data_IF_945041555404
#
_entry.id   IF_945041555404
#
_cell.length_a   1.000
_cell.length_b   1.000
_cell.length_c   1.000
_cell.angle_alpha   90.00
_cell.angle_beta   90.00
_cell.angle_gamma   90.00
#
_symmetry.space_group_name_H-M   'P 1'
#
loop_
_entity.id
_entity.type
_entity.pdbx_description
1 polymer ?
#
# COMPACT_ATOMS: atom_id res chain seq x y z
N UNK A 1 7.49 -65.26 -42.44
CA UNK A 1 6.57 -65.97 -41.22
C UNK A 1 7.87 -65.87 -40.31
N UNK A 2 7.81 -64.76 -39.69
CA UNK A 2 6.55 -63.93 -38.57
C UNK A 2 6.73 -62.66 -38.36
N UNK A 3 5.87 -61.54 -38.40
CA UNK A 3 6.48 -60.72 -38.28
C UNK A 3 5.89 -60.58 -36.70
N UNK A 4 6.20 -60.19 -35.99
CA UNK A 4 5.91 -59.55 -34.55
C UNK A 4 5.31 -58.12 -34.82
N UNK A 5 4.55 -57.66 -34.21
CA UNK A 5 4.08 -56.08 -34.22
C UNK A 5 4.90 -55.04 -33.22
N UNK A 6 5.98 -54.54 -33.77
CA UNK A 6 6.47 -53.67 -33.24
C UNK A 6 5.40 -52.36 -31.89
N UNK A 7 5.34 -53.33 -30.69
CA UNK A 7 4.86 -52.22 -29.93
C UNK A 7 6.03 -51.09 -29.73
N UNK A 8 4.83 -49.65 -30.21
CA UNK A 8 5.26 -48.13 -29.75
C UNK A 8 5.10 -48.30 -27.94
N UNK A 9 6.31 -47.50 -27.73
CA UNK A 9 6.28 -47.57 -26.19
C UNK A 9 5.13 -46.94 -25.34
N UNK A 10 4.49 -47.45 -24.85
CA UNK A 10 3.03 -46.98 -24.19
C UNK A 10 4.09 -45.29 -23.51
N UNK A 11 3.34 -44.60 -23.68
CA UNK A 11 3.64 -43.31 -23.15
C UNK A 11 2.72 -43.39 -21.46
N UNK A 12 3.99 -43.98 -20.74
CA UNK A 12 3.32 -43.84 -18.90
C UNK A 12 3.11 -42.50 -18.67
N UNK A 13 1.85 -41.86 -18.88
CA UNK A 13 1.29 -40.92 -17.82
C UNK A 13 1.30 -41.24 -16.07
N UNK A 14 1.68 -40.41 -15.19
CA UNK A 14 1.26 -40.43 -14.34
C UNK A 14 0.72 -39.39 -13.72
N UNK A 15 -0.19 -39.85 -12.82
CA UNK A 15 -1.20 -39.28 -12.18
C UNK A 15 -0.36 -39.29 -10.39
N UNK A 16 -0.57 -37.88 -9.54
CA UNK A 16 -0.33 -38.33 -8.06
C UNK A 16 -2.00 -38.35 -7.27
N UNK A 17 -1.58 -39.31 -6.57
CA UNK A 17 -2.79 -39.30 -5.86
C UNK A 17 -1.95 -39.11 -4.36
N UNK A 18 -2.90 -38.91 -3.09
CA UNK A 18 -2.91 -38.31 -2.09
C UNK A 18 -3.89 -38.95 -1.14
N UNK A 19 -4.03 -38.61 0.24
CA UNK A 19 -4.79 -39.17 1.32
C UNK A 19 -5.22 -37.70 1.80
N UNK A 20 -5.86 -37.81 2.53
CA UNK A 20 -6.34 -36.31 3.37
C UNK A 20 -5.02 -35.40 4.09
N UNK A 21 -4.48 -36.48 4.14
CA UNK A 21 -3.22 -35.35 4.31
C UNK A 21 -2.20 -34.93 3.44
N UNK A 22 -2.77 -34.93 2.46
CA UNK A 22 -1.93 -34.46 0.98
C UNK A 22 -0.83 -34.66 0.43
N UNK A 23 -0.44 -35.87 1.26
CA UNK A 23 0.80 -36.71 0.86
C UNK A 23 0.97 -37.43 -0.82
N UNK A 24 1.51 -36.84 -1.46
CA UNK A 24 1.18 -37.30 -2.83
C UNK A 24 2.26 -38.10 -3.15
N UNK A 25 1.53 -39.21 -3.72
CA UNK A 25 2.43 -40.39 -4.26
C UNK A 25 2.68 -40.48 -6.48
N UNK A 26 3.11 -40.40 -6.80
CA UNK A 26 2.81 -41.27 -8.36
C UNK A 26 2.36 -42.57 -8.11
N UNK A 27 1.66 -42.51 -9.11
CA UNK A 27 0.94 -43.46 -9.61
C UNK A 27 0.85 -44.31 -10.95
N UNK A 28 1.54 -44.68 -12.16
CA UNK A 28 1.50 -45.12 -13.34
C UNK A 28 0.42 -45.26 -13.73
N UNK A 29 0.01 -45.05 -15.04
CA UNK A 29 -1.54 -45.18 -15.49
C UNK A 29 -1.13 -45.89 -17.02
N UNK A 30 -1.83 -46.71 -17.47
CA UNK A 30 -1.87 -47.36 -19.22
C UNK A 30 -3.06 -46.86 -19.79
N UNK A 31 -3.54 -46.10 -19.71
CA UNK A 31 -4.92 -45.67 -20.10
C UNK A 31 -4.98 -43.83 -19.39
N UNK A 32 -5.27 -43.01 -20.34
CA UNK A 32 -5.13 -41.38 -20.21
C UNK A 32 -6.92 -41.04 -20.40
N UNK A 33 -7.39 -42.13 -19.84
CA UNK A 33 -8.68 -41.44 -19.76
C UNK A 33 -9.24 -42.08 -18.09
N UNK A 34 -9.12 -42.41 -17.18
CA UNK A 34 -8.80 -43.37 -15.94
C UNK A 34 -10.22 -42.72 -15.35
N UNK A 35 -11.40 -43.85 -15.16
CA UNK A 35 -12.60 -43.58 -14.58
C UNK A 35 -12.35 -43.77 -13.26
N UNK A 36 -13.18 -42.96 -11.92
CA UNK A 36 -12.92 -43.40 -10.92
C UNK A 36 -13.07 -44.53 -9.92
N UNK A 37 -13.62 -45.73 -10.38
CA UNK A 37 -13.34 -46.80 -10.10
C UNK A 37 -11.77 -47.19 -10.47
N UNK A 38 -11.48 -47.11 -12.11
CA UNK A 38 -10.17 -47.56 -12.22
C UNK A 38 -9.01 -47.03 -11.20
N UNK A 39 -9.16 -45.48 -11.04
CA UNK A 39 -8.27 -44.32 -10.07
C UNK A 39 -8.60 -45.35 -8.15
N UNK A 40 -9.62 -45.55 -7.86
CA UNK A 40 -9.84 -46.68 -6.02
C UNK A 40 -8.99 -48.24 -7.08
N UNK A 41 -9.10 -48.87 -7.99
CA UNK A 41 -8.36 -49.70 -8.12
C UNK A 41 -6.81 -49.61 -7.99
N UNK A 42 -6.65 -49.07 -8.67
CA UNK A 42 -4.87 -48.50 -8.70
C UNK A 42 -4.48 -48.26 -7.27
N UNK A 43 -5.31 -47.73 -6.19
CA UNK A 43 -5.19 -47.65 -5.05
C UNK A 43 -5.08 -48.78 -4.20
N UNK A 44 -5.66 -49.85 -4.38
CA UNK A 44 -5.30 -50.90 -3.66
C UNK A 44 -6.33 -50.97 -2.63
N UNK A 45 -7.48 -50.22 -2.56
CA UNK A 45 -8.21 -49.87 -1.64
C UNK A 45 -9.93 -50.96 -1.51
N UNK A 46 -10.17 -51.44 -0.70
CA UNK A 46 -11.30 -52.42 -0.35
C UNK A 46 -12.44 -52.01 0.76
N UNK A 47 -13.69 -52.18 0.93
CA UNK A 47 -14.49 -52.33 -0.46
C UNK A 47 -14.64 -51.04 -1.04
N UNK A 48 -14.21 -50.50 -2.58
CA UNK A 48 -13.84 -49.70 -3.30
C UNK A 48 -15.25 -48.47 -2.81
N UNK A 49 -16.49 -49.10 -2.30
CA UNK A 49 -17.80 -48.26 -2.30
C UNK A 49 -17.65 -47.67 -1.20
N UNK A 50 -16.84 -47.82 -0.05
CA UNK A 50 -16.61 -47.40 1.13
C UNK A 50 -16.30 -45.56 1.22
N UNK A 51 -15.49 -45.39 -0.44
CA UNK A 51 -14.28 -44.59 -1.51
C UNK A 51 -14.75 -43.68 -1.89
N UNK A 52 -13.97 -42.34 -1.78
CA UNK A 52 -14.39 -41.53 -2.87
C UNK A 52 -13.15 -41.09 -3.47
N UNK A 53 -13.21 -40.59 -4.89
CA UNK A 53 -12.01 -40.41 -5.21
C UNK A 53 -12.52 -38.36 -5.76
N UNK A 54 -11.61 -37.47 -5.18
CA UNK A 54 -11.58 -36.00 -5.50
C UNK A 54 -10.46 -35.46 -6.38
N UNK A 55 -10.50 -34.90 -7.24
CA UNK A 55 -10.00 -34.15 -8.18
C UNK A 55 -9.43 -33.54 -7.79
N UNK A 56 -8.37 -32.43 -7.48
CA UNK A 56 -7.99 -31.47 -7.55
C UNK A 56 -7.17 -30.77 -9.08
N UNK A 57 -8.19 -29.97 -9.26
CA UNK A 57 -8.03 -29.04 -10.85
C UNK A 57 -7.33 -28.21 -10.46
N UNK A 58 -6.43 -28.06 -11.97
CA UNK A 58 -5.71 -26.69 -12.09
C UNK A 58 -6.17 -25.46 -11.33
N UNK A 59 -7.72 -25.27 -11.95
CA UNK A 59 -7.55 -24.35 -11.31
C UNK A 59 -8.06 -23.96 -9.44
N UNK A 60 -7.63 -24.93 -8.58
CA UNK A 60 -7.79 -24.86 -7.52
C UNK A 60 -9.07 -25.79 -6.77
N UNK A 61 -9.95 -25.53 -7.93
CA UNK A 61 -11.26 -26.32 -7.44
C UNK A 61 -11.28 -27.70 -6.69
N UNK A 62 -11.53 -28.61 -6.09
CA UNK A 62 -11.73 -29.76 -5.62
C UNK A 62 -13.16 -29.95 -5.75
N UNK A 63 -13.21 -31.07 -6.82
CA UNK A 63 -14.73 -31.98 -7.24
C UNK A 63 -14.51 -33.07 -6.99
N UNK A 64 -15.25 -34.53 -6.88
CA UNK A 64 -15.80 -35.43 -6.74
C UNK A 64 -16.26 -35.96 -8.15
N UNK A 65 -15.13 -37.04 -8.18
CA UNK A 65 -15.30 -38.04 -9.91
C UNK A 65 -15.91 -39.28 -9.51
N UNK A 66 -16.70 -39.71 -10.00
CA UNK A 66 -17.70 -40.33 -9.63
C UNK A 66 -17.16 -41.90 -10.22
N UNK A 67 -17.41 -43.04 -9.95
CA UNK A 67 -16.98 -44.59 -10.02
C UNK A 67 -17.00 -44.61 -11.47
N UNK A 68 -17.87 -44.24 -12.15
CA UNK A 68 -18.02 -44.42 -13.70
C UNK A 68 -17.74 -43.35 -14.64
N UNK A 69 -17.40 -41.88 -13.76
CA UNK A 69 -17.40 -40.81 -14.35
C UNK A 69 -15.75 -40.78 -14.74
N UNK A 70 -15.29 -40.40 -15.90
CA UNK A 70 -13.48 -40.18 -16.45
C UNK A 70 -12.88 -39.00 -15.97
N UNK A 71 -11.86 -39.25 -15.09
CA UNK A 71 -11.26 -38.16 -15.03
C UNK A 71 -10.76 -37.30 -16.01
N UNK A 72 -10.70 -35.82 -15.52
CA UNK A 72 -9.74 -35.18 -16.74
C UNK A 72 -8.35 -35.07 -16.61
N UNK A 73 -7.72 -35.68 -16.88
CA UNK A 73 -5.84 -35.65 -17.04
C UNK A 73 -5.24 -34.84 -18.31
N UNK A 74 -5.89 -33.79 -18.19
CA UNK A 74 -5.20 -32.87 -19.16
C UNK A 74 -4.50 -31.77 -18.77
N UNK A 75 -3.39 -31.71 -19.26
CA UNK A 75 -2.26 -30.80 -19.06
C UNK A 75 -0.51 -31.27 -18.99
N UNK A 76 0.14 -30.31 -18.67
CA UNK A 76 1.90 -30.47 -18.63
C UNK A 76 2.18 -31.08 -17.20
N UNK A 77 1.41 -30.60 -16.49
CA UNK A 77 1.98 -31.48 -15.10
C UNK A 77 0.93 -32.43 -14.32
N UNK A 78 1.26 -33.75 -13.87
CA UNK A 78 0.35 -34.92 -13.12
C UNK A 78 -0.99 -34.32 -12.84
N UNK A 79 -1.89 -34.84 -13.43
CA UNK A 79 -3.51 -34.38 -12.68
C UNK A 79 -3.26 -35.13 -10.64
N UNK A 80 -4.12 -34.25 -9.78
CA UNK A 80 -3.62 -34.76 -8.36
C UNK A 80 -5.09 -35.27 -8.38
N UNK A 81 -5.60 -36.16 -7.67
CA UNK A 81 -6.29 -37.24 -7.07
C UNK A 81 -6.48 -36.74 -5.50
N UNK A 82 -6.89 -37.04 -4.71
CA UNK A 82 -7.48 -37.36 -3.07
C UNK A 82 -8.42 -38.46 -3.01
N UNK A 83 -7.82 -39.79 -2.28
CA UNK A 83 -8.29 -41.03 -2.11
C UNK A 83 -8.61 -40.93 -1.03
N UNK A 84 -10.25 -41.08 -0.53
CA UNK A 84 -10.48 -41.29 1.22
C UNK A 84 -11.54 -41.76 1.54
N UNK A 85 -11.71 -42.73 2.67
CA UNK A 85 -12.91 -43.62 2.83
C UNK A 85 -13.73 -42.79 3.53
N UNK A 86 -14.56 -42.37 3.25
CA UNK A 86 -16.26 -42.08 3.69
C UNK A 86 -17.48 -42.29 2.99
N UNK A 87 -18.72 -41.55 3.89
CA UNK A 87 -19.94 -41.84 3.39
C UNK A 87 -20.28 -40.31 3.15
N UNK A 88 -20.02 -39.40 3.08
CA UNK A 88 -20.53 -38.21 2.88
C UNK A 88 -19.24 -37.39 2.63
N UNK A 89 -19.64 -36.04 2.03
CA UNK A 89 -18.22 -34.95 1.25
C UNK A 89 -19.10 -33.36 1.76
N UNK A 90 -17.94 -32.76 2.41
CA UNK A 90 -18.63 -31.39 2.81
C UNK A 90 -18.03 -30.28 2.05
N UNK A 91 -18.98 -29.52 1.69
CA UNK A 91 -18.61 -28.27 0.85
C UNK A 91 -18.02 -26.86 1.05
N UNK A 92 -16.97 -26.11 0.86
CA UNK A 92 -16.37 -25.13 1.73
C UNK A 92 -15.68 -24.32 0.58
N UNK A 93 -15.80 -23.03 0.88
CA UNK A 93 -15.03 -22.44 -0.36
C UNK A 93 -13.90 -21.58 0.20
N UNK A 94 -12.79 -21.82 -0.46
CA UNK A 94 -10.96 -21.12 -0.05
C UNK A 94 -11.06 -20.04 -0.93
N UNK A 95 -10.49 -19.08 -0.18
CA UNK A 95 -10.23 -18.11 -1.65
C UNK A 95 -11.56 -17.96 -3.07
N UNK A 96 -11.63 -17.88 -3.81
CA UNK A 96 -12.57 -18.07 -4.75
C UNK A 96 -13.09 -19.10 -5.25
N UNK A 97 -12.40 -20.38 -5.18
CA UNK A 97 -12.56 -21.87 -5.17
C UNK A 97 -13.50 -22.19 -4.31
N UNK A 98 -14.22 -23.23 -4.91
CA UNK A 98 -15.04 -24.11 -4.49
C UNK A 98 -14.40 -25.74 -4.41
N UNK A 99 -14.48 -26.23 -2.94
CA UNK A 99 -14.26 -27.41 -2.61
C UNK A 99 -15.14 -28.50 -1.92
N UNK A 100 -14.74 -29.69 -2.49
CA UNK A 100 -15.39 -30.84 -1.61
C UNK A 100 -14.47 -31.20 -0.88
N UNK A 101 -14.99 -31.45 0.35
CA UNK A 101 -13.90 -32.06 1.38
C UNK A 101 -14.40 -33.46 2.05
N UNK A 102 -13.60 -34.77 2.28
CA UNK A 102 -13.90 -35.89 2.76
C UNK A 102 -14.18 -35.77 4.59
N UNK A 103 -13.71 -34.86 5.57
CA UNK A 103 -13.46 -35.03 6.83
C UNK A 103 -14.62 -34.22 6.89
N UNK A 104 -15.21 -33.94 7.88
CA UNK A 104 -16.56 -33.24 8.68
C UNK A 104 -15.55 -31.62 9.41
N UNK A 105 -14.35 -32.24 9.62
CA UNK A 105 -13.40 -31.32 9.87
C UNK A 105 -11.75 -31.14 8.82
N UNK A 106 -11.02 -29.76 8.57
CA UNK A 106 -10.54 -29.76 7.84
C UNK A 106 -9.15 -28.72 9.08
N UNK A 107 -7.89 -29.24 9.02
CA UNK A 107 -6.96 -28.64 9.94
C UNK A 107 -6.29 -26.90 8.83
N UNK A 108 -6.02 -26.09 9.50
CA UNK A 108 -5.56 -24.52 9.01
C UNK A 108 -4.18 -25.13 8.51
N UNK A 109 -3.40 -26.26 8.54
CA UNK A 109 -2.10 -26.42 7.91
C UNK A 109 -2.76 -27.05 6.42
N UNK A 110 -3.76 -27.79 6.19
CA UNK A 110 -4.04 -28.31 4.94
C UNK A 110 -5.34 -27.19 3.82
N UNK A 111 -5.40 -26.48 4.50
CA UNK A 111 -6.52 -25.43 4.14
C UNK A 111 -4.59 -24.35 3.43
N UNK A 112 -3.87 -24.17 3.96
CA UNK A 112 -2.93 -23.27 3.84
C UNK A 112 -2.28 -24.46 2.53
N UNK A 113 -2.36 -25.43 2.25
CA UNK A 113 -1.51 -26.12 1.26
C UNK A 113 -2.91 -26.25 0.00
N UNK A 114 -3.79 -26.26 0.90
CA UNK A 114 -5.32 -26.34 -0.58
C UNK A 114 -5.04 -24.68 -1.56
N UNK A 115 -4.84 -24.11 -0.53
CA UNK A 115 -5.42 -22.14 -0.90
C UNK A 115 -3.80 -21.48 -1.42
N UNK A 116 -2.54 -22.94 -1.18
CA UNK A 116 -1.20 -21.67 -1.78
C UNK A 116 -1.16 -20.67 -0.55
N UNK A 117 -1.44 -20.84 0.25
CA UNK A 117 -0.73 -19.43 1.30
C UNK A 117 -0.14 -19.20 2.45
N UNK A 118 0.72 -18.16 1.89
CA UNK A 118 1.78 -17.83 2.55
C UNK A 118 1.94 -17.92 3.80
N UNK A 119 2.87 -18.23 4.70
CA UNK A 119 3.14 -18.49 5.94
C UNK A 119 2.48 -17.06 6.91
N UNK A 120 3.24 -15.97 5.88
CA UNK A 120 2.90 -14.64 6.90
C UNK A 120 1.41 -14.64 6.39
N UNK A 121 0.68 -15.01 5.80
CA UNK A 121 -0.92 -14.69 5.73
C UNK A 121 -1.34 -15.01 7.14
N UNK A 122 -2.82 -14.45 7.52
CA UNK A 122 -3.69 -15.05 8.59
C UNK A 122 -4.93 -15.75 7.76
N UNK A 123 -5.50 -16.82 8.00
CA UNK A 123 -6.68 -17.31 7.38
C UNK A 123 -7.83 -16.73 8.27
N UNK A 124 -9.20 -16.53 7.75
CA UNK A 124 -10.51 -16.03 8.41
C UNK A 124 -11.46 -16.69 7.90
N UNK A 125 -12.40 -17.12 8.32
CA UNK A 125 -13.89 -17.97 8.05
C UNK A 125 -14.67 -16.78 8.28
N UNK A 126 -15.71 -16.42 7.21
CA UNK A 126 -16.53 -15.55 7.01
C UNK A 126 -17.38 -15.67 7.89
N UNK A 127 -18.01 -14.57 8.49
CA UNK A 127 -19.32 -14.63 9.36
C UNK A 127 -20.14 -13.92 8.89
N UNK A 128 -21.62 -14.28 8.87
CA UNK A 128 -22.19 -13.08 9.11
C UNK A 128 -22.86 -12.41 10.12
N UNK A 129 -22.98 -11.00 9.98
CA UNK A 129 -23.41 -10.04 10.83
C UNK A 129 -22.71 -10.33 11.76
N UNK A 130 -21.98 -10.88 12.01
CA UNK A 130 -20.39 -10.36 12.78
C UNK A 130 -19.07 -10.32 12.41
N UNK A 131 -18.22 -9.79 13.10
CA UNK A 131 -16.85 -10.19 12.12
C UNK A 131 -15.95 -11.17 12.43
N UNK A 132 -15.37 -11.21 10.92
CA UNK A 132 -14.75 -12.73 10.44
C UNK A 132 -13.63 -13.32 11.63
N UNK A 133 -13.86 -14.77 11.29
CA UNK A 133 -13.21 -15.15 12.64
C UNK A 133 -11.67 -15.87 12.62
N UNK A 134 -10.83 -15.35 12.86
CA UNK A 134 -9.46 -15.68 13.04
C UNK A 134 -9.24 -17.35 12.95
N UNK A 135 -8.81 -18.40 11.95
CA UNK A 135 -8.29 -19.61 12.29
C UNK A 135 -6.58 -19.80 12.70
N UNK A 136 -7.05 -20.01 13.90
CA UNK A 136 -5.61 -20.04 14.37
C UNK A 136 -5.05 -21.13 13.76
N UNK A 137 -3.73 -21.26 13.91
CA UNK A 137 -2.39 -21.88 13.20
C UNK A 137 -2.72 -23.56 14.02
N UNK A 138 -2.55 -24.23 13.36
CA UNK A 138 -3.04 -25.79 13.95
C UNK A 138 -3.97 -26.23 14.12
N UNK A 139 -5.05 -25.18 14.43
CA UNK A 139 -6.56 -25.19 14.72
C UNK A 139 -7.34 -26.19 13.22
N UNK A 140 -8.59 -26.90 14.19
CA UNK A 140 -9.45 -27.57 12.92
C UNK A 140 -10.44 -26.65 12.78
N UNK A 141 -10.82 -26.22 11.62
CA UNK A 141 -11.82 -25.54 11.37
C UNK A 141 -13.30 -26.95 11.01
N UNK A 142 -14.35 -26.90 11.31
CA UNK A 142 -15.47 -27.91 11.17
C UNK A 142 -16.28 -27.56 10.15
N UNK A 143 -16.55 -28.21 9.06
CA UNK A 143 -17.52 -28.49 7.97
C UNK A 143 -18.70 -28.66 8.63
N UNK A 144 -19.17 -29.36 9.38
CA UNK A 144 -20.07 -30.43 9.24
C UNK A 144 -21.45 -29.31 9.79
N UNK A 145 -21.26 -28.40 10.37
CA UNK A 145 -22.40 -27.21 10.35
C UNK A 145 -23.37 -27.12 9.17
N UNK A 146 -24.69 -26.50 9.14
CA UNK A 146 -25.36 -26.09 8.53
C UNK A 146 -24.85 -24.47 7.84
N UNK A 147 -24.69 -24.93 6.15
CA UNK A 147 -23.67 -23.74 5.82
C UNK A 147 -22.76 -24.43 4.61
N UNK A 148 -22.12 -23.33 4.00
CA UNK A 148 -21.15 -23.27 3.68
C UNK A 148 -20.02 -22.69 4.29
N UNK A 149 -19.02 -22.84 4.97
CA UNK A 149 -17.83 -22.07 5.41
C UNK A 149 -17.06 -21.30 3.99
N UNK A 150 -16.50 -20.22 4.37
CA UNK A 150 -15.96 -19.78 3.27
C UNK A 150 -15.05 -18.84 3.77
N UNK A 151 -13.58 -19.40 3.44
CA UNK A 151 -12.18 -19.33 3.85
C UNK A 151 -11.32 -18.45 3.28
N UNK A 152 -10.60 -17.76 3.33
CA UNK A 152 -9.94 -16.81 2.81
C UNK A 152 -8.79 -16.52 3.55
N UNK A 153 -7.81 -16.00 2.94
CA UNK A 153 -6.04 -15.37 3.73
C UNK A 153 -6.21 -13.91 3.46
N UNK A 154 -6.16 -13.60 4.27
CA UNK A 154 -5.17 -12.02 4.51
C UNK A 154 -4.03 -11.75 5.12
N UNK A 155 -3.10 -10.83 4.77
CA UNK A 155 -1.84 -10.65 5.28
C UNK A 155 -2.80 -9.16 6.38
N UNK A 156 -2.85 -9.60 7.48
CA UNK A 156 -3.01 -8.87 8.55
C UNK A 156 -2.29 -7.76 8.65
N UNK A 157 -2.68 -6.66 8.23
CA UNK A 157 -2.40 -5.25 8.50
C UNK A 157 -3.06 -4.31 9.40
N UNK A 158 -2.38 -3.67 10.53
CA UNK A 158 -2.79 -3.10 11.68
C UNK A 158 -1.93 -1.28 11.05
N UNK A 159 -3.48 -0.51 11.75
CA UNK A 159 -2.97 0.64 10.69
C UNK A 159 -3.38 1.29 12.53
N UNK A 160 -2.13 2.49 12.36
CA UNK A 160 -1.84 3.56 13.49
C UNK A 160 -2.51 4.75 12.54
N UNK A 161 -3.23 6.05 12.78
CA UNK A 161 -2.81 7.34 12.79
C UNK A 161 -1.95 8.50 13.49
N UNK A 162 -1.24 8.65 12.25
CA UNK A 162 -0.04 9.61 13.06
C UNK A 162 -0.49 10.98 12.64
N UNK A 163 -0.76 11.94 13.64
CA UNK A 163 -1.05 13.31 13.19
C UNK A 163 -1.63 13.55 11.41
N UNK A 164 -2.82 12.76 11.34
CA UNK A 164 -3.31 12.72 10.33
C UNK A 164 -3.25 12.32 8.95
N UNK A 165 -1.93 11.32 9.27
CA UNK A 165 -1.58 10.22 8.07
C UNK A 165 -1.60 8.50 8.96
N UNK A 166 -2.20 8.01 8.30
CA UNK A 166 -2.52 6.39 8.07
C UNK A 166 -1.70 5.70 7.81
N UNK A 167 -1.14 4.78 8.58
CA UNK A 167 0.70 3.80 8.00
C UNK A 167 -0.63 2.75 8.60
N UNK A 168 0.40 1.72 8.03
CA UNK A 168 0.06 0.11 7.61
C UNK A 168 1.15 -0.53 8.00
N UNK A 169 1.31 -1.83 9.23
CA UNK A 169 2.56 -2.79 9.73
C UNK A 169 2.01 -4.19 9.55
N UNK A 170 3.01 -4.58 9.57
CA UNK A 170 2.37 -6.31 9.51
C UNK A 170 2.15 -7.23 10.81
N UNK A 171 2.95 -5.98 11.35
CA UNK A 171 2.90 -6.54 13.57
C UNK A 171 1.79 -5.56 14.62
N UNK A 172 1.34 -6.76 15.13
CA UNK A 172 0.09 -5.62 16.04
C UNK A 172 1.39 -4.72 16.80
N UNK A 173 1.86 -4.93 17.19
CA UNK A 173 2.99 -4.44 18.41
C UNK A 173 3.76 -3.85 17.78
N UNK A 174 3.80 -2.41 17.79
CA UNK A 174 4.93 -1.27 17.61
C UNK A 174 5.78 -0.27 18.40
N UNK A 175 6.93 0.14 17.65
CA UNK A 175 7.21 1.20 18.46
C UNK A 175 6.67 2.51 18.07
N UNK A 176 6.58 3.56 19.07
CA UNK A 176 6.27 5.10 18.12
C UNK A 176 7.08 5.55 17.33
N UNK A 177 8.31 5.34 17.54
CA UNK A 177 9.47 5.70 17.02
C UNK A 177 9.02 4.98 15.11
N UNK A 178 8.74 3.85 15.16
CA UNK A 178 8.83 3.27 13.91
C UNK A 178 7.56 4.25 13.30
N UNK A 179 6.29 4.35 14.10
CA UNK A 179 5.11 4.47 13.40
C UNK A 179 5.42 6.12 12.98
N UNK A 180 6.01 6.50 13.71
CA UNK A 180 6.29 8.05 13.43
C UNK A 180 7.41 8.74 11.89
N UNK A 181 8.33 7.32 11.97
CA UNK A 181 9.23 7.18 10.88
C UNK A 181 8.13 6.36 9.65
N UNK A 182 7.78 5.92 9.72
CA UNK A 182 6.67 5.75 8.80
C UNK A 182 5.64 6.37 7.87
N UNK A 183 5.46 7.43 8.86
CA UNK A 183 4.48 8.44 8.65
C UNK A 183 5.04 9.85 8.43
N UNK A 184 6.59 9.57 8.22
CA UNK A 184 7.55 11.14 7.80
C UNK A 184 8.10 11.32 9.00
N UNK A 185 7.57 11.75 10.23
CA UNK A 185 8.45 12.54 11.10
C UNK A 185 9.32 11.94 12.01
N UNK A 186 10.14 12.87 12.26
CA UNK A 186 11.33 12.81 12.29
C UNK A 186 11.41 12.20 14.25
N UNK A 187 11.83 11.04 14.76
CA UNK A 187 11.87 10.88 15.80
C UNK A 187 12.81 11.28 17.12
N UNK A 188 13.83 11.84 16.62
CA UNK A 188 14.87 12.65 16.88
C UNK A 188 14.79 13.74 17.33
N UNK A 189 13.34 14.67 16.86
CA UNK A 189 13.11 16.08 17.44
C UNK A 189 12.04 15.63 19.00
N UNK A 190 12.18 16.77 19.39
CA UNK A 190 11.80 17.29 20.54
C UNK A 190 9.79 16.97 20.76
N UNK A 191 8.83 16.34 20.30
CA UNK A 191 7.89 15.61 20.59
C UNK A 191 7.14 15.82 21.95
N UNK A 192 5.98 16.12 22.51
CA UNK A 192 5.13 15.49 23.21
C UNK A 192 4.65 14.82 22.54
N UNK A 193 4.33 13.34 23.06
CA UNK A 193 4.00 12.38 21.79
C UNK A 193 2.64 11.83 22.93
N UNK A 194 1.58 12.00 22.37
CA UNK A 194 0.32 11.46 22.97
C UNK A 194 -0.70 10.47 22.13
N UNK A 195 -0.74 9.24 22.70
CA UNK A 195 -1.25 8.12 22.30
C UNK A 195 -2.72 8.04 22.63
N UNK A 196 -4.00 8.36 21.50
CA UNK A 196 -5.53 7.82 22.13
C UNK A 196 -5.82 6.69 21.53
N UNK A 197 -5.91 5.92 22.27
CA UNK A 197 -6.79 4.47 21.83
C UNK A 197 -8.11 4.65 22.10
N UNK A 198 -8.44 3.33 22.00
CA UNK A 198 -9.90 3.21 22.58
C UNK A 198 -10.65 3.19 24.02
N UNK A 199 -9.23 2.90 25.31
CA UNK A 199 -9.32 2.72 26.17
C UNK A 199 -8.75 4.10 27.05
N UNK A 200 -8.20 5.03 25.97
CA UNK A 200 -8.29 6.22 26.70
C UNK A 200 -7.05 7.27 26.08
N UNK A 201 -6.14 7.94 27.05
CA UNK A 201 -5.51 8.85 26.36
C UNK A 201 -3.73 8.93 27.52
N UNK A 202 -2.85 8.77 26.46
CA UNK A 202 -1.75 8.78 27.59
C UNK A 202 -0.59 9.41 26.91
N UNK A 203 0.24 10.32 27.49
CA UNK A 203 1.74 10.59 26.77
C UNK A 203 2.55 9.03 26.76
N UNK A 204 3.08 9.48 25.54
CA UNK A 204 4.17 8.27 25.48
C UNK A 204 5.35 8.98 24.87
N UNK A 205 6.28 8.10 24.89
CA UNK A 205 7.97 8.17 24.68
C UNK A 205 8.08 7.65 23.16
N UNK A 206 9.33 7.99 22.41
CA UNK A 206 9.41 7.20 21.41
C UNK A 206 9.65 6.02 21.03
N UNK A 207 10.10 5.83 22.38
CA UNK A 207 10.72 4.03 22.36
C UNK A 207 9.72 2.84 23.22
N UNK A 208 8.52 3.79 23.19
CA UNK A 208 7.52 3.08 23.67
C UNK A 208 6.43 2.32 23.24
N UNK A 209 6.66 1.07 23.05
CA UNK A 209 5.66 -0.03 22.05
C UNK A 209 3.93 0.50 22.39
N UNK A 210 3.29 -0.13 21.53
CA UNK A 210 1.69 0.47 20.89
C UNK A 210 0.90 -0.80 20.82
N UNK A 211 0.08 -0.95 21.42
CA UNK A 211 -0.40 -2.44 20.66
C UNK A 211 -1.31 -1.72 19.77
N UNK A 212 -1.70 -2.53 18.59
CA UNK A 212 -2.88 -2.04 17.75
C UNK A 212 -3.95 -2.88 17.84
N UNK A 213 -4.20 -3.66 18.26
CA UNK A 213 -5.59 -4.65 18.81
C UNK A 213 -6.61 -4.17 19.63
N UNK A 214 -6.42 -2.82 19.50
CA UNK A 214 -7.69 -2.25 20.48
C UNK A 214 -8.76 -2.04 19.08
N UNK A 215 -10.04 -2.06 19.59
CA UNK A 215 -11.02 -1.81 18.75
C UNK A 215 -10.57 -0.16 18.10
N UNK A 216 -10.73 0.16 17.33
CA UNK A 216 -11.00 1.16 16.46
C UNK A 216 -9.45 1.64 15.38
N UNK A 217 -8.76 2.94 15.34
CA UNK A 217 -7.48 3.21 14.63
C UNK A 217 -6.43 4.02 15.49
N UNK A 218 -6.01 3.62 16.81
CA UNK A 218 -5.03 4.25 17.21
C UNK A 218 -4.75 5.53 16.59
N UNK A 219 -4.64 6.90 17.79
CA UNK A 219 -3.56 8.30 17.11
C UNK A 219 -2.60 8.54 18.14
N UNK A 220 -1.80 8.83 17.16
CA UNK A 220 -0.54 9.68 17.91
C UNK A 220 -0.89 10.93 17.36
N UNK A 221 -0.99 12.17 18.34
CA UNK A 221 -0.78 12.92 18.38
C UNK A 221 0.72 13.82 18.80
N UNK A 222 1.42 14.68 17.62
CA UNK A 222 2.73 15.27 17.55
C UNK A 222 2.82 16.57 18.00
N UNK A 223 2.97 17.21 19.33
CA UNK A 223 2.84 18.09 19.47
C UNK A 223 4.62 18.78 19.64
N UNK A 224 5.37 19.43 18.91
CA UNK A 224 6.82 19.84 19.21
C UNK A 224 6.43 20.46 20.40
N UNK A 225 7.95 19.88 21.76
CA UNK A 225 8.25 20.83 22.40
C UNK A 225 8.89 22.04 22.28
N UNK A 226 8.42 23.79 22.95
CA UNK A 226 9.32 24.45 22.65
C UNK A 226 11.07 24.31 22.25
N UNK A 227 11.51 24.55 20.99
CA UNK A 227 12.61 23.94 20.49
C UNK A 227 13.72 24.91 20.60
N UNK A 228 14.48 24.60 21.25
CA UNK A 228 16.22 24.98 21.37
C UNK A 228 17.22 24.30 21.14
N UNK A 229 17.92 24.59 20.18
CA UNK A 229 19.38 24.31 19.74
C UNK A 229 19.88 22.98 19.30
N UNK A 230 20.55 23.26 18.07
CA UNK A 230 21.67 21.93 17.67
C UNK A 230 22.33 21.99 16.87
N UNK A 231 21.74 22.39 15.50
CA UNK A 231 23.41 22.59 14.64
C UNK A 231 23.33 21.58 13.50
N UNK A 232 23.24 21.83 12.31
CA UNK A 232 24.18 21.81 11.14
C UNK A 232 24.30 23.04 10.49
N UNK A 233 25.29 23.96 10.37
CA UNK A 233 25.14 25.37 10.08
C UNK A 233 25.57 24.94 8.59
N UNK A 234 24.92 25.35 7.65
CA UNK A 234 25.61 25.95 6.19
C UNK A 234 25.29 27.65 5.73
N UNK A 235 25.81 28.46 5.70
CA UNK A 235 25.43 30.07 5.94
C UNK A 235 24.49 30.39 5.09
N UNK A 236 24.06 31.56 5.52
CA UNK A 236 23.44 32.48 4.67
C UNK A 236 22.01 32.78 4.99
N UNK A 237 20.97 32.09 5.45
CA UNK A 237 19.69 32.42 5.56
C UNK A 237 18.91 32.05 6.81
N UNK A 238 17.99 33.04 7.47
CA UNK A 238 17.48 33.36 8.63
C UNK A 238 16.38 32.07 8.17
N UNK A 239 16.27 31.04 9.11
CA UNK A 239 14.95 29.88 8.92
C UNK A 239 14.30 30.05 9.95
N UNK A 240 13.21 30.38 10.32
CA UNK A 240 12.11 30.10 10.90
C UNK A 240 10.97 29.42 11.32
N UNK A 241 11.36 28.42 10.42
CA UNK A 241 10.35 27.36 10.04
C UNK A 241 11.02 26.85 9.45
N UNK A 242 10.79 25.57 9.04
CA UNK A 242 11.02 24.07 8.31
C UNK A 242 10.03 24.25 6.16
N UNK A 243 10.53 23.99 5.43
CA UNK A 243 9.86 23.49 4.52
C UNK A 243 9.32 22.42 4.26
N UNK A 244 8.98 21.50 3.22
CA UNK A 244 9.07 20.08 2.73
C UNK A 244 9.96 19.70 2.48
N UNK A 245 10.87 18.64 2.55
CA UNK A 245 12.37 17.75 2.63
C UNK A 245 12.47 18.30 0.87
N UNK A 246 11.04 17.96 0.07
CA UNK A 246 11.86 17.30 -1.14
C UNK A 246 11.67 19.28 -1.75
N UNK A 247 11.19 20.09 -0.70
CA UNK A 247 10.93 21.76 -1.41
C UNK A 247 12.94 22.18 -1.40
N UNK A 248 13.04 21.74 -0.06
CA UNK A 248 14.61 22.16 0.53
C UNK A 248 15.38 21.35 -0.67
N UNK A 249 15.59 20.32 -0.69
CA UNK A 249 16.25 19.66 -1.48
C UNK A 249 16.23 20.33 -3.26
N UNK A 250 15.05 20.77 -3.49
CA UNK A 250 14.64 20.92 -4.95
C UNK A 250 15.56 22.83 -5.00
N UNK A 251 15.49 23.36 -4.22
CA UNK A 251 15.90 24.66 -4.25
C UNK A 251 17.77 24.40 -3.85
N UNK A 252 17.39 23.60 -3.10
CA UNK A 252 18.96 23.53 -2.80
C UNK A 252 19.67 23.06 -4.58
N UNK A 253 18.95 21.79 -5.74
CA UNK A 253 19.64 21.71 -6.56
C UNK A 253 19.75 23.23 -7.60
N UNK A 254 18.78 23.67 -7.30
CA UNK A 254 18.54 24.99 -8.26
C UNK A 254 19.30 26.10 -7.65
N UNK A 255 20.15 25.86 -6.82
CA UNK A 255 21.05 26.56 -6.10
C UNK A 255 20.52 28.23 -5.57
N UNK A 256 19.04 27.76 -5.57
CA UNK A 256 18.38 29.62 -5.06
C UNK A 256 18.57 29.68 -3.18
N UNK A 257 18.79 30.52 -3.23
CA UNK A 257 19.39 31.02 -1.71
C UNK A 257 17.65 31.53 -1.54
N UNK A 258 17.43 31.07 -0.34
CA UNK A 258 16.40 31.21 0.32
C UNK A 258 16.63 31.11 1.86
N UNK A 259 15.05 32.11 2.65
CA UNK A 259 15.27 32.73 3.71
C UNK A 259 13.53 31.90 3.94
N UNK A 260 12.99 31.17 4.99
CA UNK A 260 11.79 31.14 5.19
C UNK A 260 11.41 32.29 7.29
N UNK A 261 10.44 33.12 6.82
CA UNK A 261 10.05 33.48 7.50
C UNK A 261 8.53 33.90 8.42
N UNK A 262 8.57 33.82 9.37
CA UNK A 262 7.13 33.71 9.99
C UNK A 262 6.41 35.71 10.39
N UNK A 263 5.55 36.20 9.39
CA UNK A 263 5.35 37.51 9.64
C UNK A 263 3.52 37.89 10.00
N UNK A 264 3.35 37.75 12.06
CA UNK A 264 1.66 37.70 12.38
C UNK A 264 1.66 35.77 11.84
N UNK A 265 0.69 35.61 11.56
CA UNK A 265 -0.04 33.92 11.30
C UNK A 265 0.36 33.46 10.02
N UNK A 266 1.07 34.27 8.85
CA UNK A 266 1.63 34.37 7.59
C UNK A 266 2.95 33.26 7.75
N UNK A 267 3.39 32.57 7.13
CA UNK A 267 4.64 31.87 6.23
C UNK A 267 5.08 32.50 5.49
N UNK A 268 6.02 32.73 5.21
CA UNK A 268 6.59 33.49 3.85
C UNK A 268 8.45 32.79 3.64
N UNK A 269 8.43 32.47 2.48
CA UNK A 269 9.33 31.74 1.77
C UNK A 269 9.73 33.03 0.95
N UNK A 270 11.41 33.43 1.35
CA UNK A 270 11.61 34.58 -0.06
C UNK A 270 13.13 33.71 -0.29
N UNK A 271 12.98 33.58 -1.42
CA UNK A 271 14.09 33.44 -2.65
C UNK A 271 14.47 34.36 -2.99
N UNK A 272 15.97 34.83 -2.67
CA UNK A 272 17.03 35.62 -2.81
C UNK A 272 17.52 35.80 -4.51
N UNK A 273 18.06 36.76 -4.98
CA UNK A 273 18.63 37.16 -6.08
C UNK A 273 18.31 36.02 -7.27
N UNK A 274 16.65 35.88 -7.12
CA UNK A 274 15.77 34.96 -8.45
C UNK A 274 16.49 36.12 -9.59
N UNK A 275 17.09 35.40 -10.48
CA UNK A 275 17.15 36.03 -11.95
C UNK A 275 16.76 36.27 -12.73
N UNK A 276 16.26 37.54 -13.04
CA UNK A 276 15.28 37.80 -14.63
C UNK A 276 15.58 38.06 -15.61
N UNK A 277 14.80 37.91 -16.51
CA UNK A 277 14.87 38.30 -17.76
C UNK A 277 14.98 39.04 -18.27
N UNK A 278 15.91 39.72 -19.31
CA UNK A 278 16.15 41.03 -20.06
C UNK A 278 14.87 41.51 -20.30
N UNK A 279 14.65 43.26 -19.97
CA UNK A 279 13.59 43.89 -20.09
C UNK A 279 12.49 44.46 -18.79
N UNK A 280 13.47 44.24 -17.53
CA UNK A 280 12.97 44.61 -16.56
C UNK A 280 14.04 45.69 -16.02
N UNK A 281 13.65 47.11 -14.57
CA UNK A 281 14.03 47.65 -14.60
C UNK A 281 15.84 47.23 -12.94
N UNK A 282 15.16 45.57 -13.26
CA UNK A 282 16.06 44.98 -12.29
C UNK A 282 16.94 43.99 -13.05
N UNK A 283 18.40 43.53 -12.47
CA UNK A 283 18.76 42.32 -13.09
C UNK A 283 17.94 40.56 -12.03
N UNK A 284 17.76 41.24 -10.75
CA UNK A 284 17.75 40.00 -9.78
C UNK A 284 16.49 40.80 -8.93
N UNK A 285 15.78 39.93 -8.36
CA UNK A 285 14.51 40.70 -7.25
C UNK A 285 15.01 39.25 -5.95
N UNK A 286 14.29 39.84 -4.96
CA UNK A 286 13.82 38.75 -3.85
C UNK A 286 12.17 38.11 -4.23
N UNK A 287 11.74 37.01 -4.46
CA UNK A 287 10.58 36.50 -4.69
C UNK A 287 10.15 36.14 -3.37
N UNK A 288 8.92 36.51 -2.59
CA UNK A 288 8.09 35.94 -1.77
C UNK A 288 6.78 34.90 -2.28
N UNK A 289 7.29 33.67 -1.22
CA UNK A 289 5.35 33.35 -1.68
C UNK A 289 5.07 32.77 -0.57
N UNK A 290 3.75 32.72 -0.24
CA UNK A 290 3.01 32.50 0.91
C UNK A 290 2.71 31.16 1.09
N UNK A 291 3.11 30.30 1.97
CA UNK A 291 2.91 29.19 2.44
C UNK A 291 2.03 28.46 3.52
N UNK A 292 1.19 28.31 2.97
CA UNK A 292 -0.05 27.63 3.84
C UNK A 292 0.23 26.84 4.81
N UNK A 293 -0.78 27.47 6.05
CA UNK A 293 -0.54 25.91 7.00
C UNK A 293 -0.86 24.39 6.50
N UNK A 294 -1.81 24.40 5.58
CA UNK A 294 -2.05 23.33 4.96
C UNK A 294 -1.03 22.70 4.00
N UNK A 295 -0.19 23.45 3.01
CA UNK A 295 0.56 22.90 2.55
C UNK A 295 1.32 21.94 2.57
N UNK A 296 1.25 21.00 1.65
CA UNK A 296 1.14 20.83 0.04
C UNK A 296 -0.56 20.78 -0.45
N UNK A 297 -1.19 20.24 0.37
CA UNK A 297 -2.65 20.16 0.29
C UNK A 297 -3.06 21.48 -0.33
N UNK A 298 -3.26 22.66 0.42
CA UNK A 298 -3.62 23.60 0.32
C UNK A 298 -2.63 24.57 -1.25
N UNK A 299 -3.24 25.07 -2.32
CA UNK A 299 -2.49 25.55 -3.17
C UNK A 299 -1.41 26.77 -2.55
N UNK A 300 0.02 27.03 -3.34
CA UNK A 300 0.35 28.18 -3.33
C UNK A 300 -0.40 29.11 -4.46
N UNK A 301 -0.33 30.06 -4.13
CA UNK A 301 -1.32 31.23 -4.82
C UNK A 301 -0.64 32.23 -5.16
N UNK A 302 -0.73 33.11 -6.09
CA UNK A 302 0.56 34.64 -6.40
C UNK A 302 2.39 34.19 -6.44
N UNK A 303 2.82 35.10 -6.47
CA UNK A 303 3.79 35.55 -5.74
C UNK A 303 4.36 37.04 -5.61
N UNK A 304 5.39 37.90 -4.96
CA UNK A 304 5.49 38.96 -4.73
C UNK A 304 7.08 39.05 -5.11
N UNK A 305 7.26 40.33 -5.29
CA UNK A 305 8.50 40.69 -5.82
C UNK A 305 9.51 41.91 -4.60
N UNK A 306 10.85 42.51 -4.39
CA UNK A 306 11.08 43.15 -3.73
C UNK A 306 12.57 43.25 -4.66
N UNK A 307 13.06 44.41 -5.47
CA UNK A 307 11.96 45.41 -5.30
C UNK A 307 11.41 45.26 -6.51
N UNK A 308 10.35 46.44 -6.53
CA UNK A 308 8.93 45.96 -7.17
C UNK A 308 9.67 46.31 -8.83
N UNK A 309 8.87 45.35 -9.84
CA UNK A 309 9.81 45.08 -11.04
C UNK A 309 8.69 46.40 -12.00
N UNK A 310 9.22 47.03 -13.33
CA UNK A 310 8.48 47.58 -14.00
C UNK A 310 9.75 47.61 -15.35
N UNK A 311 8.98 47.32 -16.61
CA UNK A 311 9.22 47.14 -17.40
C UNK A 311 9.95 48.20 -18.01
N UNK A 312 11.39 48.06 -18.72
CA UNK A 312 12.28 49.32 -19.27
C UNK A 312 11.82 50.14 -20.61
N UNK A 313 10.53 49.20 -21.19
CA UNK A 313 9.91 49.98 -22.00
C UNK A 313 8.57 50.52 -21.17
N UNK A 314 8.30 50.45 -20.51
CA UNK A 314 7.22 51.71 -19.68
C UNK A 314 6.06 51.14 -20.06
N UNK A 315 5.73 50.14 -20.64
CA UNK A 315 4.63 49.02 -20.26
C UNK A 315 4.24 48.89 -19.31
N UNK A 316 3.10 49.26 -18.33
CA UNK A 316 2.64 48.72 -17.06
C UNK A 316 2.33 47.42 -17.58
N UNK A 317 2.78 46.92 -16.02
CA UNK A 317 2.37 45.46 -15.78
C UNK A 317 1.50 45.17 -15.25
N UNK A 318 0.13 44.23 -15.75
CA UNK A 318 -1.63 44.21 -14.88
C UNK A 318 -1.41 43.43 -13.87
N UNK A 319 -2.30 43.67 -12.79
CA UNK A 319 -2.53 43.19 -11.76
C UNK A 319 -1.25 42.97 -10.91
N UNK A 320 -0.28 44.01 -10.82
CA UNK A 320 1.14 44.59 -9.96
C UNK A 320 1.09 45.76 -8.99
N UNK A 321 -0.71 46.25 -8.92
CA UNK A 321 -0.90 47.40 -8.21
C UNK A 321 -0.59 47.66 -6.99
N UNK A 322 -0.92 46.11 -6.25
CA UNK A 322 -1.26 45.79 -4.82
C UNK A 322 0.11 45.77 -4.18
N UNK A 323 0.40 46.06 -3.17
CA UNK A 323 1.47 45.90 -2.04
C UNK A 323 1.25 45.30 -1.14
N UNK A 324 2.33 43.74 -0.71
CA UNK A 324 2.31 43.30 0.89
C UNK A 324 3.45 43.74 1.84
N UNK A 325 3.24 43.98 2.95
CA UNK A 325 4.01 44.14 3.62
C UNK A 325 4.29 42.83 4.43
N UNK A 326 5.63 42.54 4.44
CA UNK A 326 6.37 41.47 5.21
C UNK A 326 7.39 42.11 6.18
N UNK A 327 7.13 42.23 7.43
CA UNK A 327 8.24 42.63 8.14
C UNK A 327 8.73 44.45 7.98
N UNK A 328 7.82 45.20 7.23
CA UNK A 328 8.31 46.28 7.10
C UNK A 328 9.14 46.17 5.39
N UNK A 329 8.89 45.57 4.86
CA UNK A 329 9.44 45.22 3.14
C UNK A 329 8.55 45.33 2.23
N UNK A 330 8.03 46.03 1.52
CA UNK A 330 7.36 46.24 0.80
C UNK A 330 7.31 45.85 -0.84
N UNK A 331 6.55 44.88 -0.37
CA UNK A 331 6.56 43.60 -1.71
C UNK A 331 5.57 44.16 -2.81
N UNK A 332 5.46 44.08 -4.09
CA UNK A 332 4.65 44.10 -4.98
C UNK A 332 4.02 42.70 -5.53
N UNK A 333 2.40 43.39 -5.40
CA UNK A 333 2.16 41.55 -5.61
C UNK A 333 1.68 41.40 -7.07
N UNK A 334 1.62 40.12 -7.25
CA UNK A 334 1.78 39.74 -8.71
C UNK A 334 0.75 38.75 -8.65
N UNK A 335 -0.63 38.86 -9.29
CA UNK A 335 -1.58 37.88 -9.05
C UNK A 335 -1.85 37.06 -10.38
N UNK A 336 -0.86 36.29 -10.29
CA UNK A 336 -1.35 35.16 -11.36
C UNK A 336 -1.36 33.69 -10.36
N UNK A 337 -2.70 33.27 -10.82
CA UNK A 337 -3.58 32.11 -10.26
C UNK A 337 -3.27 31.01 -11.36
N UNK A 338 -3.33 29.73 -10.70
CA UNK A 338 -3.11 28.73 -11.68
C UNK A 338 -4.81 28.78 -12.27
N UNK A 339 -5.23 28.05 -13.62
CA UNK A 339 -6.45 28.46 -14.70
C UNK A 339 -6.69 26.75 -14.02
N UNK A 340 -7.93 26.66 -14.64
CA UNK A 340 -8.76 25.43 -14.85
C UNK A 340 -8.08 24.37 -15.08
N UNK A 341 -7.63 24.50 -15.95
CA UNK A 341 -6.86 23.65 -17.07
C UNK A 341 -5.46 23.03 -16.50
N UNK A 342 -5.23 23.52 -15.36
CA UNK A 342 -3.81 23.14 -14.85
C UNK A 342 -3.99 23.81 -13.29
N UNK A 343 -5.02 22.94 -12.84
CA UNK A 343 -5.63 23.06 -11.28
C UNK A 343 -4.32 22.98 -10.65
N UNK A 344 -3.77 23.21 -9.23
CA UNK A 344 -3.60 22.99 -8.19
C UNK A 344 -3.61 21.26 -7.87
N UNK A 345 -2.46 20.50 -7.81
CA UNK A 345 -2.61 19.11 -7.62
C UNK A 345 -2.35 19.00 -6.10
N UNK A 346 -2.96 18.42 -5.31
CA UNK A 346 -2.64 18.42 -3.68
C UNK A 346 -1.74 17.11 -3.30
N UNK A 347 -0.56 17.51 -2.79
CA UNK A 347 0.43 16.09 -2.48
C UNK A 347 1.21 15.83 -3.62
N UNK A 348 0.93 16.53 -4.91
CA UNK A 348 1.96 16.46 -6.58
C UNK A 348 2.52 17.06 -6.76
N UNK A 349 1.73 18.53 -6.65
CA UNK A 349 2.58 20.01 -7.13
C UNK A 349 3.18 20.42 -6.03
N UNK A 350 4.13 21.23 -6.02
CA UNK A 350 5.25 21.74 -4.99
C UNK A 350 5.96 23.30 -5.32
N UNK A 351 6.92 23.70 -4.24
CA UNK A 351 7.39 25.09 -4.36
C UNK A 351 8.18 25.13 -6.00
N UNK A 352 8.95 23.93 -6.92
CA UNK A 352 9.03 23.85 -7.33
C UNK A 352 8.34 24.31 -9.18
N UNK A 353 7.31 23.53 -8.93
CA UNK A 353 6.34 23.56 -9.62
C UNK A 353 5.13 25.11 -9.77
N UNK A 354 5.37 25.74 -8.97
CA UNK A 354 5.36 27.02 -8.54
C UNK A 354 5.93 28.02 -8.85
N UNK A 355 6.97 27.48 -9.11
CA UNK A 355 8.87 28.31 -9.87
C UNK A 355 8.45 28.50 -11.04
N UNK A 356 7.75 27.34 -11.92
CA UNK A 356 7.56 27.37 -13.20
C UNK A 356 6.13 28.73 -13.31
N UNK A 357 5.54 28.66 -12.85
CA UNK A 357 4.15 29.61 -13.53
C UNK A 357 5.01 30.88 -13.16
N UNK A 358 5.23 31.39 -12.12
CA UNK A 358 5.97 32.35 -11.43
C UNK A 358 7.56 32.59 -13.35
N UNK A 359 8.38 31.82 -12.86
CA UNK A 359 9.24 31.81 -14.69
C UNK A 359 8.07 32.14 -15.75
N UNK A 360 7.30 31.43 -15.98
CA UNK A 360 6.45 32.00 -16.75
C UNK A 360 5.67 33.34 -17.08
N UNK A 361 5.40 33.42 -16.12
CA UNK A 361 4.80 34.92 -15.38
C UNK A 361 5.98 35.93 -16.22
N UNK A 362 6.85 35.72 -15.96
CA UNK A 362 7.89 37.09 -15.79
C UNK A 362 8.57 37.25 -17.22
N UNK A 363 8.99 35.85 -18.17
CA UNK A 363 8.95 36.09 -18.92
C UNK A 363 8.05 36.59 -19.79
N UNK A 364 7.26 36.09 -19.75
CA UNK A 364 5.28 36.47 -20.82
C UNK A 364 5.27 38.01 -20.67
N UNK A 365 6.17 39.26 -19.56
CA UNK A 365 5.97 40.26 -19.53
C UNK A 365 6.89 41.38 -20.09
N UNK A 366 8.23 40.63 -20.89
CA UNK A 366 9.03 41.02 -21.29
C UNK A 366 8.91 40.42 -22.90
N UNK A 367 8.72 39.42 -23.49
CA UNK A 367 8.61 39.01 -24.74
C UNK A 367 7.11 40.05 -25.51
N UNK A 368 7.85 40.17 -26.78
CA UNK A 368 6.92 41.17 -27.89
C UNK A 368 5.68 41.25 -27.45
#
# INVERSE_FOLDING_TARGET
>A
MSDEPNQLPRNVTFIQVADVDLNFRPISLTDVTPTGEQILALCNVTPRSDYVVLQWLASGDIEEVRPDENALISGPAPARFIVSKTDRLFRFKLEDHSLVWPRGKISEEILRKLGNVEASSTLYVRRKDVPDEVLETGSDLSLAELGVEQVYASKQTWKINVQGVVVEFSEPEITVRQAMQEAGFDPEQNWIIVLKTASGRRNVSTDDRIDLREPGIEKLRLTPRDVNNGELAREGGKREFQLLKSDEDGLTRRQLPYDTLVDGARRWLLLKGYKLPAGYNVAETTVAIEIPSSYPSAELDMFYCFPALNLTSGRIIEQTQVVQDIRGIKFQRWSRHRGPTAPWRPMRDSILTHLTLIDTSLVREVEP
#
